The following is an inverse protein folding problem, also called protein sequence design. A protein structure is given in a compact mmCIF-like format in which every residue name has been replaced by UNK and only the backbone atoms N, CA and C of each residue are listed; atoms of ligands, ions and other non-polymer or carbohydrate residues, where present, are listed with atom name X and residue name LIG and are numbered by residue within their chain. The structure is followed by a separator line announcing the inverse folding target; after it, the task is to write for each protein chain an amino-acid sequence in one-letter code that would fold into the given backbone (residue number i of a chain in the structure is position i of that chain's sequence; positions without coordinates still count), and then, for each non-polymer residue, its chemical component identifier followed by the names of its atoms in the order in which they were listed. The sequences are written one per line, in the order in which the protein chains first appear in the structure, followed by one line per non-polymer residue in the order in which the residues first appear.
data_IF_709103934848
#
_entry.id   IF_709103934848
#
_cell.length_a   1.000
_cell.length_b   1.000
_cell.length_c   1.000
_cell.angle_alpha   90.00
_cell.angle_beta   90.00
_cell.angle_gamma   90.00
#
_symmetry.space_group_name_H-M   'P 1'
#
loop_
_entity.id
_entity.type
_entity.pdbx_description
1 polymer ?
#
# COMPACT_ATOMS: atom_id res chain seq x y z
N UNK A 1 -38.27 6.02 1.83
CA UNK A 1 -37.06 5.77 1.43
C UNK A 1 -36.95 6.09 3.16
N UNK A 2 -36.37 4.95 3.75
CA UNK A 2 -35.67 5.00 5.11
C UNK A 2 -34.49 5.52 5.11
N UNK A 3 -33.80 6.47 5.63
CA UNK A 3 -32.92 7.22 6.16
C UNK A 3 -32.27 6.02 6.39
N UNK A 4 -31.25 5.77 5.54
CA UNK A 4 -30.07 5.05 6.19
C UNK A 4 -29.40 5.05 7.13
N UNK A 5 -29.30 6.78 7.80
CA UNK A 5 -28.14 7.71 8.04
C UNK A 5 -28.48 7.94 9.64
N UNK A 6 -29.53 7.27 10.08
CA UNK A 6 -30.00 7.70 11.62
C UNK A 6 -29.24 6.85 12.21
N UNK A 7 -28.38 7.78 12.95
CA UNK A 7 -27.77 8.14 14.12
C UNK A 7 -26.76 6.38 13.99
N UNK A 8 -25.92 6.32 13.13
CA UNK A 8 -24.76 5.07 13.53
C UNK A 8 -23.69 5.83 14.77
N UNK A 9 -24.19 5.24 15.99
CA UNK A 9 -23.58 5.20 17.10
C UNK A 9 -22.62 5.46 17.15
N UNK A 10 -21.61 6.37 17.19
CA UNK A 10 -19.98 6.66 17.02
C UNK A 10 -19.38 5.64 17.65
N UNK A 11 -19.01 4.90 16.35
CA UNK A 11 -18.01 3.58 16.30
C UNK A 11 -17.01 3.78 17.41
N UNK A 12 -16.64 3.56 18.69
CA UNK A 12 -15.37 3.85 19.34
C UNK A 12 -14.61 2.74 19.00
N UNK A 13 -13.27 3.27 18.28
CA UNK A 13 -12.46 2.63 17.76
C UNK A 13 -11.08 2.41 19.00
N UNK A 14 -10.97 1.09 19.06
CA UNK A 14 -10.14 0.63 20.55
C UNK A 14 -8.80 0.46 19.84
N UNK A 15 -7.56 0.72 20.31
CA UNK A 15 -6.27 0.04 20.13
C UNK A 15 -6.07 -0.95 21.46
N UNK A 16 -5.65 -2.22 21.37
CA UNK A 16 -5.04 -3.08 21.98
C UNK A 16 -4.07 -3.70 21.63
N UNK A 17 -2.82 -4.23 22.14
CA UNK A 17 -2.06 -5.19 22.02
C UNK A 17 -1.96 -6.63 22.17
N UNK A 18 -2.01 -7.28 21.44
CA UNK A 18 -1.30 -8.71 21.37
C UNK A 18 -0.54 -8.88 22.79
N UNK A 19 -0.79 -9.92 23.82
CA UNK A 19 0.51 -9.90 24.67
C UNK A 19 1.72 -10.23 23.95
N UNK A 20 2.57 -10.73 24.37
CA UNK A 20 4.02 -11.44 24.00
C UNK A 20 3.67 -12.76 24.56
N UNK A 21 3.81 -13.29 23.22
CA UNK A 21 3.64 -14.60 22.78
C UNK A 21 4.89 -15.61 23.00
N UNK A 22 5.76 -16.23 23.96
CA UNK A 22 7.14 -16.61 24.02
C UNK A 22 7.18 -17.49 23.38
N UNK A 23 7.97 -17.82 22.16
CA UNK A 23 8.04 -19.32 21.43
C UNK A 23 8.58 -18.71 19.82
N UNK A 24 8.86 -19.31 18.98
CA UNK A 24 9.29 -18.98 17.22
C UNK A 24 8.27 -18.87 16.97
N UNK A 25 8.31 -17.86 16.32
CA UNK A 25 7.06 -17.15 15.33
C UNK A 25 6.54 -18.27 13.84
N UNK A 26 7.50 -19.09 13.60
CA UNK A 26 7.32 -19.83 12.50
C UNK A 26 7.26 -20.97 13.26
N UNK A 27 7.02 -21.58 14.37
CA UNK A 27 6.19 -22.59 14.99
C UNK A 27 4.74 -22.72 14.71
N UNK A 28 4.21 -23.80 14.65
CA UNK A 28 2.49 -23.92 13.93
C UNK A 28 2.16 -23.92 16.11
N UNK A 29 2.32 -23.90 16.60
CA UNK A 29 1.91 -24.12 18.14
C UNK A 29 1.82 -22.23 18.78
N UNK A 30 2.64 -21.77 18.29
CA UNK A 30 2.83 -20.48 18.66
C UNK A 30 1.95 -19.79 17.69
N UNK A 31 2.14 -19.91 16.18
CA UNK A 31 0.69 -19.29 15.39
C UNK A 31 -0.48 -19.27 15.89
N UNK A 32 -0.67 -20.81 16.23
CA UNK A 32 -1.97 -21.58 16.87
C UNK A 32 -2.27 -20.93 17.84
N UNK A 33 -1.77 -20.62 19.10
CA UNK A 33 -1.90 -19.41 20.72
C UNK A 33 -2.06 -18.31 19.72
N UNK A 34 -1.47 -17.52 18.74
CA UNK A 34 -1.18 -16.00 18.85
C UNK A 34 -3.10 -16.18 17.75
N UNK A 35 -3.10 -16.83 17.18
CA UNK A 35 -4.68 -16.74 16.54
C UNK A 35 -5.79 -16.85 17.47
N UNK A 36 -5.45 -17.81 18.65
CA UNK A 36 -6.58 -17.96 19.47
C UNK A 36 -6.82 -16.29 20.51
N UNK A 37 -5.48 -15.81 21.16
CA UNK A 37 -5.53 -14.41 21.28
C UNK A 37 -6.14 -13.26 20.95
N UNK A 38 -5.93 -13.83 19.37
CA UNK A 38 -6.54 -12.46 18.04
C UNK A 38 -8.28 -12.91 18.52
N UNK A 39 -8.75 -13.72 18.43
CA UNK A 39 -9.99 -13.96 19.02
C UNK A 39 -10.60 -13.56 20.37
N UNK A 40 -9.82 -13.94 21.17
CA UNK A 40 -10.07 -13.42 22.66
C UNK A 40 -10.06 -12.00 22.71
N UNK A 41 -9.28 -11.22 22.08
CA UNK A 41 -9.28 -9.96 22.57
C UNK A 41 -10.78 -9.52 21.11
N UNK A 42 -11.19 -9.98 20.36
CA UNK A 42 -12.11 -9.58 19.63
C UNK A 42 -13.42 -10.01 20.23
N UNK A 43 -13.43 -10.34 21.13
CA UNK A 43 -14.91 -10.79 22.23
C UNK A 43 -16.04 -10.76 20.80
N UNK A 44 -15.81 -12.18 19.97
CA UNK A 44 -17.11 -12.26 19.18
C UNK A 44 -17.61 -11.66 17.75
N UNK A 45 -16.54 -10.75 18.32
CA UNK A 45 -16.42 -10.30 16.69
C UNK A 45 -15.63 -10.95 15.32
N UNK A 46 -15.59 -10.25 14.21
CA UNK A 46 -15.43 -10.78 13.35
C UNK A 46 -13.70 -10.15 13.57
N UNK A 47 -12.73 -11.48 13.36
CA UNK A 47 -11.47 -11.49 13.64
C UNK A 47 -10.64 -11.75 12.16
N UNK A 48 -10.42 -10.44 12.02
CA UNK A 48 -9.45 -10.16 10.68
C UNK A 48 -7.42 -9.88 10.95
N UNK A 49 -6.91 -11.32 10.91
CA UNK A 49 -5.15 -10.87 11.20
C UNK A 49 -4.79 -11.00 9.73
N UNK A 50 -3.73 -10.00 9.95
CA UNK A 50 -2.80 -9.88 8.42
C UNK A 50 -1.27 -10.85 9.03
N UNK A 51 -0.97 -11.54 7.94
CA UNK A 51 0.17 -12.23 8.00
C UNK A 51 1.17 -11.65 6.93
N UNK A 52 2.28 -11.57 7.26
CA UNK A 52 3.41 -12.13 5.93
C UNK A 52 3.59 -13.60 5.00
N UNK A 53 3.70 -13.65 4.26
CA UNK A 53 3.56 -14.88 3.51
C UNK A 53 3.93 -15.69 4.08
N UNK A 54 4.85 -15.85 4.65
CA UNK A 54 5.18 -17.59 4.88
C UNK A 54 4.50 -17.85 5.94
N UNK A 55 4.23 -17.00 7.13
CA UNK A 55 3.22 -17.46 8.15
C UNK A 55 2.01 -17.14 7.76
N UNK A 56 1.49 -16.70 6.42
CA UNK A 56 0.31 -16.55 5.98
C UNK A 56 0.11 -18.21 5.60
N UNK A 57 0.68 -18.67 4.70
CA UNK A 57 0.47 -20.01 4.43
C UNK A 57 0.31 -20.93 5.42
N UNK A 58 0.80 -20.82 6.54
CA UNK A 58 0.76 -21.77 7.85
C UNK A 58 -0.60 -21.39 8.71
N UNK A 59 -0.71 -20.08 8.52
CA UNK A 59 -2.26 -19.87 9.60
C UNK A 59 -3.06 -20.08 8.47
N UNK A 60 -3.13 -20.06 7.14
CA UNK A 60 -4.48 -20.69 6.40
C UNK A 60 -4.65 -22.32 6.96
N UNK A 61 -3.90 -22.94 7.15
CA UNK A 61 -3.53 -24.46 7.47
C UNK A 61 -4.44 -24.87 8.13
N UNK A 62 -3.69 -24.20 9.54
CA UNK A 62 -4.27 -23.81 10.83
C UNK A 62 -5.26 -24.16 11.08
N UNK A 63 -6.10 -22.85 9.85
CA UNK A 63 -7.47 -21.78 10.46
C UNK A 63 -8.16 -23.57 9.64
N UNK A 64 -7.94 -23.90 8.53
CA UNK A 64 -8.89 -24.85 7.98
C UNK A 64 -8.71 -25.89 8.75
N UNK A 65 -7.90 -26.19 9.83
CA UNK A 65 -7.93 -27.78 10.06
C UNK A 65 -8.43 -27.51 11.80
N UNK A 66 -8.48 -26.52 12.07
CA UNK A 66 -9.08 -25.51 13.56
C UNK A 66 -10.10 -25.53 13.64
N UNK A 67 -11.06 -25.64 12.10
CA UNK A 67 -12.14 -24.32 11.63
C UNK A 67 -12.39 -23.44 12.63
N UNK A 68 -11.26 -22.67 12.75
CA UNK A 68 -11.35 -20.83 13.35
C UNK A 68 -12.17 -19.79 12.77
N UNK A 69 -13.01 -19.47 13.48
CA UNK A 69 -14.04 -18.15 12.71
C UNK A 69 -12.71 -16.89 12.53
N UNK A 70 -11.71 -17.16 11.56
CA UNK A 70 -10.78 -16.22 11.43
C UNK A 70 -10.84 -15.69 10.15
N UNK A 71 -10.78 -14.74 9.56
CA UNK A 71 -10.52 -14.37 7.92
C UNK A 71 -8.95 -14.18 8.11
N UNK A 72 -7.69 -14.61 7.60
CA UNK A 72 -6.26 -14.80 7.42
C UNK A 72 -6.27 -13.83 5.95
N UNK A 73 -5.49 -12.87 5.86
CA UNK A 73 -5.20 -11.56 5.38
C UNK A 73 -3.53 -11.77 4.91
N UNK A 74 -3.00 -11.52 3.90
CA UNK A 74 -2.08 -11.57 3.08
C UNK A 74 -1.68 -9.87 3.22
N UNK A 75 -0.52 -10.05 4.12
CA UNK A 75 -0.09 -8.99 4.28
C UNK A 75 0.56 -8.12 3.09
N UNK A 76 0.22 -6.39 2.51
CA UNK A 76 0.46 -6.09 1.37
C UNK A 76 1.74 -5.53 1.41
N UNK A 77 2.52 -5.09 2.93
CA UNK A 77 3.91 -4.38 2.64
C UNK A 77 4.98 -5.05 2.31
N UNK A 78 4.77 -6.40 2.73
CA UNK A 78 6.21 -6.96 2.07
C UNK A 78 6.03 -7.25 0.63
N UNK A 79 4.88 -7.65 0.05
CA UNK A 79 4.80 -7.84 -1.41
C UNK A 79 5.04 -6.52 -1.69
N UNK A 80 4.57 -5.25 -1.37
CA UNK A 80 4.93 -3.91 -1.88
C UNK A 80 6.72 -3.44 -1.85
N UNK A 81 7.35 -3.64 -0.85
CA UNK A 81 8.90 -3.77 -0.84
C UNK A 81 9.62 -5.15 -2.15
N UNK A 82 9.09 -6.41 -1.74
CA UNK A 82 9.01 -7.14 -2.89
C UNK A 82 9.11 -6.76 -4.86
N UNK A 83 7.74 -6.23 -4.79
CA UNK A 83 7.47 -5.67 -5.61
C UNK A 83 8.88 -4.46 -6.43
N UNK A 84 9.01 -3.07 -5.72
CA UNK A 84 9.73 -2.17 -5.40
C UNK A 84 11.56 -3.09 -6.42
N UNK A 85 12.07 -3.66 -4.75
CA UNK A 85 13.26 -4.67 -5.52
C UNK A 85 12.81 -5.08 -7.24
N UNK A 86 11.88 -5.70 -7.06
CA UNK A 86 11.65 -6.36 -8.70
C UNK A 86 11.68 -5.24 -9.76
N UNK A 87 11.01 -4.03 -9.84
CA UNK A 87 11.29 -2.94 -10.58
C UNK A 87 12.71 -2.64 -10.93
N UNK A 88 13.77 -2.26 -9.59
CA UNK A 88 14.75 -2.74 -9.77
C UNK A 88 15.97 -3.72 -10.70
N UNK A 89 15.28 -4.78 -10.42
CA UNK A 89 15.76 -5.96 -10.93
C UNK A 89 15.30 -5.84 -12.18
N UNK A 90 14.47 -5.85 -12.66
CA UNK A 90 13.72 -6.00 -14.18
C UNK A 90 14.23 -4.29 -15.14
N UNK A 91 14.68 -3.56 -14.51
CA UNK A 91 15.23 -2.29 -14.53
C UNK A 91 16.65 -1.78 -14.21
N UNK A 92 17.10 -3.01 -14.84
CA UNK A 92 18.99 -2.70 -14.68
C UNK A 92 19.30 -2.42 -15.49
N UNK A 93 20.05 -1.72 -15.83
CA UNK A 93 21.11 -1.14 -16.64
C UNK A 93 20.64 0.03 -17.79
N UNK A 94 18.98 0.29 -16.86
CA UNK A 94 17.98 1.16 -17.55
C UNK A 94 18.44 3.05 -17.21
N UNK A 95 19.62 3.37 -16.58
CA UNK A 95 19.67 4.22 -15.99
C UNK A 95 18.93 4.65 -15.10
N UNK A 96 18.22 3.39 -14.19
CA UNK A 96 17.37 3.86 -12.99
C UNK A 96 18.26 4.40 -11.89
N UNK A 97 19.01 3.65 -11.60
CA UNK A 97 21.01 3.59 -10.92
C UNK A 97 20.97 5.48 -10.83
N UNK A 98 20.98 5.81 -11.64
CA UNK A 98 21.63 7.03 -11.82
C UNK A 98 20.49 8.23 -11.73
N UNK A 99 19.35 7.62 -12.25
CA UNK A 99 18.12 8.66 -12.05
C UNK A 99 18.22 8.95 -10.17
N UNK A 100 18.21 7.74 -9.58
CA UNK A 100 18.18 7.58 -7.87
C UNK A 100 18.83 8.25 -7.19
N UNK A 101 20.55 7.84 -8.28
CA UNK A 101 21.41 8.73 -7.26
C UNK A 101 21.69 10.04 -7.34
N UNK A 102 21.03 10.57 -8.17
CA UNK A 102 20.46 12.05 -8.69
C UNK A 102 19.90 12.58 -7.25
N UNK A 103 18.97 12.19 -6.81
CA UNK A 103 17.85 12.30 -5.58
C UNK A 103 18.27 12.31 -4.22
N UNK A 104 19.13 10.82 -4.21
CA UNK A 104 19.40 10.07 -3.50
C UNK A 104 21.30 10.15 -3.05
N UNK A 105 22.24 11.05 -3.16
CA UNK A 105 23.57 10.80 -3.90
C UNK A 105 23.64 9.74 -2.52
N UNK A 106 25.13 8.98 -3.16
CA UNK A 106 25.80 7.92 -2.56
C UNK A 106 25.22 6.37 -3.20
N UNK A 107 26.20 5.49 -2.96
CA UNK A 107 26.08 4.05 -3.89
C UNK A 107 24.93 3.33 -2.85
N UNK A 108 25.57 3.36 -1.70
CA UNK A 108 24.55 2.38 -0.80
C UNK A 108 23.07 2.88 -0.46
N UNK A 109 22.77 3.66 -0.57
CA UNK A 109 21.35 4.13 -0.14
C UNK A 109 20.72 4.15 -1.66
N UNK A 110 21.02 4.48 -2.83
CA UNK A 110 20.55 3.66 -4.11
C UNK A 110 20.33 2.49 -4.27
N UNK A 111 21.25 1.68 -4.35
CA UNK A 111 21.33 0.25 -4.42
C UNK A 111 20.49 -0.34 -3.15
N UNK A 112 20.41 -0.04 -2.30
CA UNK A 112 19.23 -0.22 -1.04
C UNK A 112 18.06 0.01 -1.51
N UNK A 113 17.54 1.33 -2.54
CA UNK A 113 16.25 1.65 -3.25
C UNK A 113 16.08 0.99 -4.06
N UNK A 114 17.26 0.53 -4.76
CA UNK A 114 16.51 -0.60 -6.54
C UNK A 114 15.96 -2.04 -6.10
N UNK A 115 17.08 -2.23 -4.40
CA UNK A 115 17.07 -3.10 -3.85
C UNK A 115 15.54 -3.72 -3.43
N UNK A 116 14.91 -2.68 -3.20
CA UNK A 116 13.09 -2.39 -2.29
C UNK A 116 13.62 -2.25 -0.96
N UNK A 117 14.55 -1.96 -0.41
CA UNK A 117 15.13 -2.05 1.40
C UNK A 117 14.77 -0.93 1.84
N UNK A 118 14.41 0.39 1.24
CA UNK A 118 14.13 1.29 1.88
C UNK A 118 12.65 2.30 1.66
N UNK A 119 11.88 1.47 1.69
CA UNK A 119 10.18 1.48 1.33
C UNK A 119 10.20 3.24 1.13
N UNK A 120 10.48 4.00 1.99
CA UNK A 120 9.76 5.39 2.42
C UNK A 120 10.42 5.84 0.93
N UNK A 121 11.59 5.90 1.17
CA UNK A 121 12.84 6.10 0.04
C UNK A 121 12.62 5.56 -1.49
N UNK A 122 12.48 4.74 -1.38
CA UNK A 122 11.77 3.55 -2.89
C UNK A 122 10.93 4.56 -3.36
N UNK A 123 9.51 4.52 -2.85
CA UNK A 123 8.22 5.34 -3.08
C UNK A 123 8.73 6.68 -3.42
N UNK A 124 9.39 7.68 -3.09
CA UNK A 124 9.16 9.12 -3.42
C UNK A 124 10.40 9.00 -4.05
N UNK A 125 11.71 7.95 -4.53
CA UNK A 125 12.35 8.08 -5.76
C UNK A 125 11.87 7.68 -6.79
N UNK A 126 11.00 6.57 -6.42
CA UNK A 126 10.13 6.37 -8.02
C UNK A 126 9.00 7.56 -9.01
N UNK A 127 8.32 8.18 -7.95
CA UNK A 127 7.56 8.92 -7.83
C UNK A 127 7.82 10.10 -8.66
N UNK A 128 9.52 10.62 -8.16
CA UNK A 128 10.18 11.77 -8.50
C UNK A 128 10.62 11.61 -10.21
N UNK A 129 11.13 10.29 -10.41
CA UNK A 129 10.98 10.23 -11.55
C UNK A 129 10.34 9.68 -12.59
N UNK A 130 9.14 9.59 -12.09
CA UNK A 130 8.02 8.82 -12.62
C UNK A 130 7.68 10.56 -13.29
N UNK A 131 7.35 11.18 -12.19
CA UNK A 131 6.94 12.66 -12.38
C UNK A 131 8.15 13.60 -13.73
N UNK A 132 9.66 13.36 -13.69
CA UNK A 132 10.50 14.26 -14.25
C UNK A 132 10.36 13.54 -15.78
N UNK A 133 10.44 12.02 -15.68
CA UNK A 133 10.25 11.55 -17.27
C UNK A 133 8.87 12.05 -17.91
N UNK A 134 7.54 12.21 -17.24
CA UNK A 134 6.66 12.39 -17.72
C UNK A 134 6.64 14.09 -17.75
N UNK A 135 7.02 14.76 -17.28
CA UNK A 135 7.54 16.27 -17.77
C UNK A 135 8.14 16.16 -18.44
N UNK A 136 9.23 15.71 -19.06
CA UNK A 136 10.04 15.12 -19.97
C UNK A 136 9.46 15.10 -21.32
N UNK A 137 8.88 14.06 -21.07
CA UNK A 137 7.71 13.48 -22.79
C UNK A 137 6.98 14.44 -23.01
N UNK A 138 6.25 15.18 -21.80
CA UNK A 138 5.64 16.13 -22.46
C UNK A 138 5.67 17.53 -22.91
N UNK A 139 7.06 17.66 -22.66
CA UNK A 139 7.81 18.72 -23.70
C UNK A 139 8.16 18.06 -24.97
N UNK A 140 8.56 17.15 -25.34
CA UNK A 140 8.71 16.46 -26.15
C UNK A 140 7.45 16.38 -27.50
N UNK A 141 6.20 15.59 -26.78
CA UNK A 141 5.38 15.17 -27.56
C UNK A 141 4.18 16.43 -27.47
N UNK A 142 3.99 17.69 -26.90
CA UNK A 142 3.44 18.72 -27.17
C UNK A 142 3.57 19.94 -27.17
N UNK A 143 3.25 20.48 -28.15
CA UNK A 143 3.43 22.28 -28.31
C UNK A 143 3.48 22.70 -27.13
N UNK A 144 4.13 24.09 -26.83
CA UNK A 144 3.65 25.23 -25.78
C UNK A 144 2.57 25.30 -25.33
N UNK A 145 1.76 25.50 -26.69
CA UNK A 145 0.33 26.17 -26.40
C UNK A 145 -0.85 24.85 -25.67
N UNK A 146 -0.30 23.45 -26.03
CA UNK A 146 -0.80 22.30 -25.66
C UNK A 146 -0.38 22.24 -24.35
N UNK A 147 0.84 22.59 -24.04
CA UNK A 147 1.24 22.22 -22.42
C UNK A 147 0.54 23.47 -21.94
N UNK A 148 0.22 25.05 -22.39
CA UNK A 148 -0.66 25.81 -21.50
C UNK A 148 -1.84 25.47 -21.59
N UNK A 149 -2.99 25.08 -22.37
CA UNK A 149 -4.20 24.41 -21.97
C UNK A 149 -4.35 23.33 -21.11
N UNK A 150 -3.42 22.70 -21.03
CA UNK A 150 -3.26 21.92 -19.80
C UNK A 150 -3.18 21.97 -18.56
N UNK A 151 -2.10 22.64 -18.66
CA UNK A 151 -1.31 23.45 -16.70
C UNK A 151 -3.08 24.09 -16.63
N UNK A 152 -3.71 25.00 -17.53
CA UNK A 152 -4.69 25.62 -17.10
C UNK A 152 -5.84 24.79 -16.72
N UNK A 153 -6.28 23.56 -17.13
CA UNK A 153 -6.85 22.59 -17.04
C UNK A 153 -6.85 22.01 -15.64
N UNK A 154 -5.01 21.48 -15.68
CA UNK A 154 -4.67 21.02 -14.13
C UNK A 154 -5.37 22.34 -12.63
N UNK A 155 -4.97 23.51 -13.19
CA UNK A 155 -4.98 24.43 -12.31
C UNK A 155 -6.73 24.47 -12.06
N UNK A 156 -7.52 24.49 -12.79
CA UNK A 156 -9.18 24.20 -12.88
C UNK A 156 -9.28 23.10 -11.74
N UNK A 157 -8.67 22.26 -12.07
CA UNK A 157 -8.80 20.68 -11.49
C UNK A 157 -8.61 20.85 -10.06
N UNK A 158 -7.18 21.17 -9.58
CA UNK A 158 -6.78 21.64 -8.33
C UNK A 158 -7.36 22.33 -7.34
N UNK A 159 -7.92 23.56 -7.89
CA UNK A 159 -8.95 24.56 -7.21
C UNK A 159 -10.46 24.02 -6.84
N UNK A 160 -10.80 22.82 -7.32
CA UNK A 160 -11.66 22.23 -7.18
C UNK A 160 -13.19 22.42 -8.07
N UNK A 161 -12.73 23.52 -9.24
CA UNK A 161 -13.88 24.06 -9.89
C UNK A 161 -14.37 23.50 -10.54
N UNK A 162 -13.89 21.78 -11.17
CA UNK A 162 -14.93 21.02 -12.13
C UNK A 162 -15.61 19.94 -11.47
N UNK A 163 -15.62 20.08 -10.38
CA UNK A 163 -16.52 19.12 -9.59
C UNK A 163 -17.83 19.40 -9.18
N UNK A 164 -18.54 20.84 -10.15
CA UNK A 164 -19.77 21.35 -9.93
C UNK A 164 -20.00 21.16 -10.85
N UNK A 165 -21.43 20.04 -11.43
CA UNK A 165 -22.42 19.84 -12.67
C UNK A 165 -21.93 19.23 -13.82
N UNK A 166 -22.03 17.80 -13.77
CA UNK A 166 -23.02 16.86 -14.30
C UNK A 166 -23.94 16.57 -13.61
N UNK A 167 -25.18 17.01 -13.49
CA UNK A 167 -26.45 16.44 -13.33
C UNK A 167 -27.05 15.44 -14.30
N UNK A 168 -26.49 14.17 -14.02
CA UNK A 168 -26.93 12.74 -14.78
C UNK A 168 -28.59 12.92 -15.05
N UNK A 169 -29.13 13.47 -16.21
CA UNK A 169 -30.34 13.52 -15.92
C UNK A 169 -30.87 12.04 -16.25
N UNK A 170 -31.38 11.46 -15.55
CA UNK A 170 -31.88 9.86 -15.52
C UNK A 170 -32.94 10.07 -16.61
N UNK A 171 -33.02 9.23 -17.83
CA UNK A 171 -34.10 8.50 -18.31
C UNK A 171 -35.04 7.66 -17.29
#
# INVERSE_FOLDING_TARGET
MKHIHADDAKQSTLIDFLPVIEGDPNDHNTIFTTLKECMRLSEDKVTIVTFDLLIWLKAVDIIKQANLPIIPRLGGFHLLKSYLGYLGNIMEDSGLLELIQLIYPGCTTANHILDGRCFDKDIRAHLLIDTAIYQHIMKHAFTEEELGEMRTLMEKVADGKMGARQQIQSL
#
